data_IF_155483505024
#
_entry.id   IF_155483505024
#
_cell.length_a   1.000
_cell.length_b   1.000
_cell.length_c   1.000
_cell.angle_alpha   90.00
_cell.angle_beta   90.00
_cell.angle_gamma   90.00
#
_symmetry.space_group_name_H-M   'P 1'
#
loop_
_entity.id
_entity.type
_entity.pdbx_description
1 polymer ?
#
# COMPACT_ATOMS: atom_id res chain seq x y z
N UNK A 1 9.61 -16.07 12.09
CA UNK A 1 8.26 -16.12 12.46
C UNK A 1 7.80 -14.80 11.26
N UNK A 2 6.73 -15.37 10.52
CA UNK A 2 6.66 -14.68 9.23
C UNK A 2 5.63 -13.72 9.65
N UNK A 3 6.48 -12.28 8.79
CA UNK A 3 5.59 -11.16 8.81
C UNK A 3 4.47 -11.12 7.78
N UNK A 4 3.43 -10.82 8.56
CA UNK A 4 1.93 -11.06 7.75
C UNK A 4 1.87 -9.23 6.86
N UNK A 5 1.17 -9.04 6.07
CA UNK A 5 0.79 -7.94 5.29
C UNK A 5 -0.72 -8.37 4.58
N UNK A 6 -0.99 -6.72 5.12
CA UNK A 6 -2.61 -7.23 4.13
C UNK A 6 -2.42 -5.18 3.63
N UNK A 7 -3.36 -5.76 1.73
CA UNK A 7 -3.86 -4.17 1.07
C UNK A 7 -5.64 -4.10 1.04
N UNK A 8 -6.00 -3.17 1.60
CA UNK A 8 -7.84 -2.85 1.13
C UNK A 8 -7.34 -1.63 0.82
N UNK A 9 -9.09 -1.73 -0.05
CA UNK A 9 -9.55 -0.03 -0.59
C UNK A 9 -10.43 0.10 0.59
N UNK A 10 -10.47 1.60 0.60
CA UNK A 10 -11.71 2.15 1.03
C UNK A 10 -12.04 2.99 0.12
N UNK A 11 -13.29 2.23 -0.41
CA UNK A 11 -13.79 2.91 -1.79
C UNK A 11 -14.45 4.84 -1.23
N UNK A 12 -14.69 5.33 -2.11
CA UNK A 12 -15.81 6.64 -1.80
C UNK A 12 -16.93 6.23 -0.78
N UNK A 13 -17.37 7.08 0.06
CA UNK A 13 -18.47 6.69 0.39
C UNK A 13 -19.10 5.51 1.15
N UNK A 14 -17.99 4.44 1.24
CA UNK A 14 -18.32 3.52 2.33
C UNK A 14 -17.00 3.80 3.22
N UNK A 15 -17.79 2.73 4.64
CA UNK A 15 -16.44 3.01 5.88
C UNK A 15 -16.17 1.62 6.01
N UNK A 16 -16.23 0.90 5.33
CA UNK A 16 -15.35 -0.73 5.22
C UNK A 16 -14.37 -0.77 4.81
N UNK A 17 -13.17 -1.27 4.63
CA UNK A 17 -12.33 -1.42 3.55
C UNK A 17 -12.66 -2.80 3.16
N UNK A 18 -12.54 -3.10 1.88
CA UNK A 18 -12.59 -3.91 1.03
C UNK A 18 -11.17 -4.91 0.73
N UNK A 19 -10.52 -6.22 1.51
CA UNK A 19 -9.52 -6.64 0.94
C UNK A 19 -9.35 -6.80 -0.45
N UNK A 20 -8.27 -6.41 -0.62
CA UNK A 20 -7.42 -6.72 -2.12
C UNK A 20 -6.51 -7.48 -2.24
N UNK A 21 -5.56 -7.70 -1.16
CA UNK A 21 -4.64 -8.65 -1.02
C UNK A 21 -4.14 -9.02 0.24
N UNK A 22 -3.38 -9.91 0.47
CA UNK A 22 -2.53 -10.11 1.69
C UNK A 22 -1.38 -11.30 1.29
N UNK A 23 -0.28 -11.41 2.35
CA UNK A 23 0.53 -12.55 2.28
C UNK A 23 1.50 -12.41 3.74
N UNK A 24 2.47 -13.30 3.64
CA UNK A 24 3.12 -13.61 4.41
C UNK A 24 4.91 -13.58 3.64
N UNK A 25 5.53 -13.07 4.52
CA UNK A 25 6.77 -12.68 4.37
C UNK A 25 7.83 -13.57 5.43
N UNK A 26 9.58 -13.50 4.83
CA UNK A 26 10.42 -14.15 5.85
C UNK A 26 10.99 -12.77 7.03
N UNK A 27 10.75 -11.65 6.33
CA UNK A 27 11.55 -10.61 6.38
C UNK A 27 10.35 -9.03 6.86
N UNK A 28 10.50 -8.38 7.36
CA UNK A 28 9.98 -6.93 7.52
C UNK A 28 10.34 -6.79 6.02
N UNK A 29 11.50 -6.29 5.23
CA UNK A 29 11.51 -6.00 4.18
C UNK A 29 10.85 -6.42 3.29
N UNK A 30 10.70 -7.44 2.59
CA UNK A 30 10.21 -8.16 2.12
C UNK A 30 8.87 -8.43 2.05
N UNK A 31 8.42 -8.07 3.01
CA UNK A 31 6.43 -7.60 3.56
C UNK A 31 6.47 -6.23 2.89
N UNK A 32 6.89 -5.43 3.10
CA UNK A 32 7.18 -3.87 3.32
C UNK A 32 6.81 -3.95 1.01
N UNK A 33 7.86 -4.85 0.57
CA UNK A 33 8.31 -4.80 -0.94
C UNK A 33 6.80 -5.47 -1.64
N UNK A 34 6.80 -6.56 -1.39
CA UNK A 34 5.40 -7.36 -1.48
C UNK A 34 4.22 -6.11 -1.23
N UNK A 35 4.04 -6.11 -0.35
CA UNK A 35 2.56 -4.72 0.08
C UNK A 35 2.84 -3.31 -1.12
N UNK A 36 4.02 -2.82 -1.43
CA UNK A 36 4.39 -2.31 -1.79
C UNK A 36 3.65 -2.34 -3.70
N UNK A 37 4.24 -3.55 -3.97
CA UNK A 37 3.98 -3.91 -5.64
C UNK A 37 2.47 -4.35 -5.87
N UNK A 38 1.53 -4.88 -4.45
CA UNK A 38 0.37 -5.18 -4.20
C UNK A 38 -0.40 -3.80 -4.74
N UNK A 39 -0.06 -2.55 -3.99
CA UNK A 39 -0.59 -1.43 -3.88
C UNK A 39 -0.39 -0.51 -5.30
N UNK A 40 0.69 -0.92 -5.91
CA UNK A 40 1.07 -0.51 -6.95
C UNK A 40 0.27 -0.70 -7.85
N UNK A 41 -0.36 -2.22 -8.12
CA UNK A 41 -1.17 -3.08 -9.21
C UNK A 41 -2.95 -2.43 -9.04
N UNK A 42 -2.85 -2.44 -7.37
CA UNK A 42 -4.42 -2.29 -7.08
C UNK A 42 -4.46 -0.50 -7.58
N UNK A 43 -3.33 0.29 -7.37
CA UNK A 43 -3.81 1.54 -8.21
C UNK A 43 -3.70 2.17 -9.31
N UNK A 44 -3.05 1.01 -10.31
CA UNK A 44 -3.13 1.28 -11.19
C UNK A 44 -4.69 0.50 -12.14
N UNK A 45 -5.45 -0.01 -11.16
CA UNK A 45 -6.55 -0.83 -12.03
C UNK A 45 -7.74 -0.08 -11.52
N UNK A 46 -7.49 0.61 -9.71
CA UNK A 46 -8.55 1.16 -9.13
C UNK A 46 -8.34 2.76 -9.13
N UNK A 47 -7.46 3.27 -9.46
CA UNK A 47 -6.91 4.73 -9.61
C UNK A 47 -6.56 5.38 -8.37
N UNK A 48 -7.28 6.48 -8.19
CA UNK A 48 -6.84 7.14 -6.55
C UNK A 48 -8.13 7.13 -5.82
N UNK A 49 -7.73 6.06 -4.91
CA UNK A 49 -8.47 5.47 -3.93
C UNK A 49 -8.08 5.59 -2.37
N UNK A 50 -8.40 5.66 -1.11
CA UNK A 50 -7.80 5.24 0.08
C UNK A 50 -7.32 3.94 -0.03
N UNK A 51 -6.24 3.60 0.16
CA UNK A 51 -5.66 2.11 0.72
C UNK A 51 -5.31 1.99 2.12
N UNK A 52 -5.16 0.58 2.42
CA UNK A 52 -5.57 0.42 3.63
C UNK A 52 -4.30 -0.37 3.60
N UNK A 53 -2.91 -0.13 3.89
CA UNK A 53 -1.94 -1.16 4.59
C UNK A 53 -1.54 -1.51 5.53
N UNK A 54 -1.52 -3.12 5.95
CA UNK A 54 -0.65 -3.42 7.39
C UNK A 54 0.34 -4.05 6.69
N UNK A 55 1.94 -4.07 7.59
CA UNK A 55 2.96 -5.10 7.35
C UNK A 55 3.39 -5.09 8.91
N UNK A 56 3.10 -7.00 9.50
CA UNK A 56 3.30 -6.72 10.83
C UNK A 56 2.09 -6.46 11.67
N UNK A 57 2.17 -5.45 12.17
CA UNK A 57 1.36 -4.67 13.20
C UNK A 57 1.23 -3.35 13.26
N UNK A 58 1.69 -2.36 11.89
CA UNK A 58 1.80 -1.19 11.72
C UNK A 58 0.81 -1.36 10.48
N UNK A 59 -0.53 -0.55 10.39
CA UNK A 59 -1.32 -0.14 9.54
C UNK A 59 -1.01 1.43 9.08
N UNK A 60 -1.43 1.93 7.71
CA UNK A 60 -0.95 2.91 7.18
C UNK A 60 -2.03 3.13 5.86
N UNK A 61 -2.35 4.47 6.03
CA UNK A 61 -3.07 4.89 5.00
C UNK A 61 -2.48 5.91 4.07
N UNK A 62 -2.87 5.11 2.90
CA UNK A 62 -2.03 5.72 1.80
C UNK A 62 -3.01 6.07 0.51
N UNK A 63 -3.11 7.31 0.22
CA UNK A 63 -3.65 8.27 -0.23
C UNK A 63 -3.06 8.61 -2.09
N UNK A 64 -2.43 7.77 -3.15
CA UNK A 64 -1.71 7.86 -4.05
C UNK A 64 -1.87 9.60 -4.84
N UNK A 65 -0.49 10.22 -5.01
CA UNK A 65 -0.08 11.56 -5.65
C UNK A 65 -0.69 11.36 -6.83
N UNK A 66 -0.76 12.41 -7.60
CA UNK A 66 -1.03 12.59 -9.39
C UNK A 66 0.06 13.31 -9.73
N UNK A 67 0.77 13.44 -10.80
CA UNK A 67 1.39 13.48 -12.19
C UNK A 67 0.87 15.16 -12.03
N UNK A 68 1.82 15.78 -12.55
CA UNK A 68 1.45 17.51 -13.33
C UNK A 68 -0.04 16.88 -14.26
N UNK A 69 0.19 15.64 -15.12
CA UNK A 69 -1.09 15.74 -15.98
C UNK A 69 -2.05 15.24 -15.40
N UNK A 70 -2.40 14.96 -14.46
CA UNK A 70 -3.51 14.43 -13.02
C UNK A 70 -3.28 12.80 -13.14
N UNK A 71 -2.72 11.82 -13.89
CA UNK A 71 -2.58 10.62 -13.57
C UNK A 71 -2.07 10.53 -12.00
N UNK A 72 -2.30 8.98 -11.76
CA UNK A 72 -1.78 8.77 -10.64
C UNK A 72 -0.46 8.23 -10.45
N UNK A 73 0.20 8.90 -10.01
CA UNK A 73 1.75 8.93 -9.58
C UNK A 73 2.58 7.32 -9.18
N UNK A 74 2.26 6.83 -9.78
CA UNK A 74 2.70 4.98 -9.67
C UNK A 74 3.76 4.94 -9.08
N UNK A 75 4.74 5.95 -9.39
CA UNK A 75 6.30 5.65 -9.53
C UNK A 75 6.65 6.29 -8.09
N UNK A 76 6.00 7.72 -7.64
CA UNK A 76 5.82 8.04 -6.16
C UNK A 76 5.04 7.15 -5.21
N UNK A 77 4.43 6.64 -5.86
CA UNK A 77 3.90 5.62 -4.65
C UNK A 77 4.77 4.33 -4.07
N UNK A 78 5.21 3.44 -5.47
CA UNK A 78 6.11 2.46 -5.15
C UNK A 78 7.52 2.67 -4.60
N UNK A 79 7.88 4.19 -4.09
CA UNK A 79 9.20 4.60 -3.31
C UNK A 79 7.93 4.67 -1.73
N UNK A 80 6.69 5.22 -1.76
CA UNK A 80 6.35 5.75 -0.25
C UNK A 80 6.62 4.39 0.77
N UNK A 81 6.01 3.60 0.54
CA UNK A 81 6.18 2.34 1.90
C UNK A 81 7.60 2.32 2.53
N UNK A 82 8.53 1.82 1.52
CA UNK A 82 9.99 1.44 1.59
C UNK A 82 10.18 2.95 2.74
N UNK A 83 10.16 4.02 2.37
CA UNK A 83 10.67 5.45 3.04
C UNK A 83 9.71 5.16 4.39
N UNK A 84 8.63 5.52 4.32
CA UNK A 84 7.96 5.56 5.52
C UNK A 84 8.05 4.66 6.58
N UNK A 85 8.23 3.27 6.08
CA UNK A 85 8.60 1.72 7.32
C UNK A 85 9.81 1.74 7.24
N UNK A 86 10.64 2.35 6.44
CA UNK A 86 12.19 2.24 6.45
C UNK A 86 12.49 3.53 7.52
N UNK A 87 12.06 4.49 7.79
CA UNK A 87 12.37 5.21 8.91
C UNK A 87 12.23 4.67 10.44
N UNK A 88 12.12 3.84 10.61
CA UNK A 88 12.05 3.38 12.12
C UNK A 88 13.89 3.35 12.24
N UNK A 89 14.80 4.35 12.78
CA UNK A 89 15.82 4.62 12.99
C UNK A 89 16.20 5.32 14.37
#
# INVERSE_FOLDING_TARGET
MDITWTLGVLSARVENVQPLADGTATTKAEAIEAASDALVVAAMDRGRQEYRVCVADTMIGVIPGLTEQGDVDLFGLAEALPRITGSDR
#
